data_IF_876257540018
#
_entry.id   IF_876257540018
#
_cell.length_a   1.000
_cell.length_b   1.000
_cell.length_c   1.000
_cell.angle_alpha   90.00
_cell.angle_beta   90.00
_cell.angle_gamma   90.00
#
_symmetry.space_group_name_H-M   'P 1'
#
loop_
_entity.id
_entity.type
_entity.pdbx_description
1 polymer ?
#
# COMPACT_ATOMS: atom_id res chain seq x y z
N UNK A 1 11.88 -8.56 18.94
CA UNK A 1 12.63 -9.01 20.21
C UNK A 1 12.75 -10.05 21.07
N UNK A 2 13.61 -10.81 21.52
CA UNK A 2 13.88 -11.91 21.98
C UNK A 2 14.19 -11.88 23.27
N UNK A 3 13.63 -12.17 24.60
CA UNK A 3 14.13 -12.06 25.92
C UNK A 3 15.46 -12.45 26.14
N UNK A 4 16.08 -12.68 27.64
CA UNK A 4 17.24 -12.81 27.94
C UNK A 4 16.90 -14.77 28.39
N UNK A 5 16.10 -14.93 27.54
CA UNK A 5 16.04 -16.67 28.56
C UNK A 5 15.71 -17.41 26.47
N UNK A 6 16.05 -16.67 25.80
CA UNK A 6 15.51 -17.02 24.00
C UNK A 6 14.95 -17.83 23.63
N UNK A 7 13.38 -17.25 24.19
CA UNK A 7 11.74 -17.55 23.89
C UNK A 7 11.06 -16.78 23.17
N UNK A 8 10.30 -17.24 22.37
CA UNK A 8 9.17 -16.06 21.93
C UNK A 8 8.36 -15.33 22.89
N UNK A 9 8.82 -13.71 23.09
CA UNK A 9 7.95 -13.03 23.87
C UNK A 9 6.83 -12.65 23.11
N UNK A 10 5.54 -13.17 23.65
CA UNK A 10 4.24 -12.84 23.12
C UNK A 10 3.99 -12.39 24.01
N UNK A 11 4.00 -10.85 24.04
CA UNK A 11 3.68 -10.09 25.03
C UNK A 11 2.05 -9.65 24.86
N UNK A 12 0.96 -9.26 25.77
CA UNK A 12 0.14 -9.15 25.53
C UNK A 12 -0.44 -8.18 24.62
N UNK A 13 0.91 -7.00 24.29
CA UNK A 13 0.40 -5.89 23.84
C UNK A 13 0.50 -6.24 22.42
N UNK A 14 1.64 -7.13 21.77
CA UNK A 14 1.73 -7.45 20.93
C UNK A 14 -0.16 -7.91 19.98
N UNK A 15 -0.46 -8.49 20.81
CA UNK A 15 -1.24 -9.50 20.50
C UNK A 15 -2.46 -8.88 19.91
N UNK A 16 -2.39 -7.31 21.03
CA UNK A 16 -3.63 -6.23 20.93
C UNK A 16 -3.42 -5.33 19.91
N UNK A 17 -1.96 -4.98 19.49
CA UNK A 17 -1.41 -4.43 18.32
C UNK A 17 -2.02 -5.20 17.45
N UNK A 18 -1.73 -6.52 17.25
CA UNK A 18 -2.29 -7.41 16.01
C UNK A 18 -3.48 -7.30 15.74
N UNK A 19 -4.39 -7.24 16.80
CA UNK A 19 -6.00 -7.47 16.86
C UNK A 19 -6.72 -5.73 16.50
N UNK A 20 -5.68 -4.81 16.72
CA UNK A 20 -6.09 -3.33 16.38
C UNK A 20 -6.30 -3.01 14.92
N UNK A 21 -4.72 -3.19 14.77
CA UNK A 21 -3.94 -3.25 13.51
C UNK A 21 -4.97 -4.36 12.12
N UNK A 22 -5.44 -5.64 12.59
CA UNK A 22 -6.32 -6.17 11.65
C UNK A 22 -8.24 -5.23 11.31
N UNK A 23 -8.48 -4.88 12.84
CA UNK A 23 -10.04 -4.31 12.63
C UNK A 23 -9.59 -2.67 12.35
N UNK A 24 -9.26 -2.22 12.19
CA UNK A 24 -8.45 -0.95 10.90
C UNK A 24 -8.13 -1.48 9.49
N UNK A 25 -7.43 -2.00 9.29
CA UNK A 25 -7.55 -2.74 7.95
C UNK A 25 -8.95 -3.21 7.54
N UNK A 26 -9.68 -3.83 8.34
CA UNK A 26 -10.66 -4.17 7.46
C UNK A 26 -11.98 -3.30 7.18
N UNK A 27 -11.80 -1.93 8.49
CA UNK A 27 -12.40 -0.76 8.12
C UNK A 27 -12.19 0.02 6.72
N UNK A 28 -10.71 0.48 6.68
CA UNK A 28 -10.61 0.68 5.35
C UNK A 28 -10.72 -0.36 4.11
N UNK A 29 -10.87 -1.34 4.00
CA UNK A 29 -11.46 -2.35 3.16
C UNK A 29 -12.59 -2.05 3.12
N UNK A 30 -13.47 -2.16 3.76
CA UNK A 30 -14.92 -2.26 3.68
C UNK A 30 -14.79 -0.48 2.82
N UNK A 31 -14.16 0.67 3.88
CA UNK A 31 -14.40 1.74 2.90
C UNK A 31 -14.22 2.00 1.86
N UNK A 32 -12.88 1.72 1.63
CA UNK A 32 -12.62 1.47 0.12
C UNK A 32 -13.36 0.86 -1.06
N UNK A 33 -14.30 -0.16 -1.04
CA UNK A 33 -15.00 -0.96 -1.22
C UNK A 33 -16.11 0.11 -1.82
N UNK A 34 -16.86 0.30 -0.99
CA UNK A 34 -18.28 0.93 -0.50
C UNK A 34 -18.42 2.27 -1.04
N UNK A 35 -16.81 2.90 -1.24
CA UNK A 35 -16.82 4.34 -1.62
C UNK A 35 -16.86 4.10 -3.38
N UNK A 36 -16.88 3.48 -3.95
CA UNK A 36 -16.79 3.42 -5.75
C UNK A 36 -17.81 4.32 -6.15
N UNK A 37 -17.69 5.32 -6.80
CA UNK A 37 -18.26 6.93 -7.42
C UNK A 37 -18.98 6.22 -8.67
N UNK A 38 -19.14 4.48 -9.11
CA UNK A 38 -19.65 4.18 -10.33
C UNK A 38 -18.98 4.15 -11.67
N UNK A 39 -20.11 3.91 -12.97
CA UNK A 39 -18.98 4.16 -14.08
C UNK A 39 -18.68 2.99 -14.05
N UNK A 40 -16.57 2.60 -14.57
CA UNK A 40 -16.22 1.80 -14.56
C UNK A 40 -15.53 1.64 -13.12
N UNK A 41 -15.41 2.77 -12.05
CA UNK A 41 -15.39 2.13 -10.62
C UNK A 41 -16.25 1.70 -9.67
N UNK A 42 -16.31 0.36 -9.88
CA UNK A 42 -17.23 -0.75 -8.83
C UNK A 42 -17.33 -1.00 -7.78
N UNK A 43 -17.76 -1.50 -6.75
CA UNK A 43 -17.61 -1.83 -5.42
C UNK A 43 -16.89 -3.69 -6.10
N UNK A 44 -16.97 -4.16 -7.16
CA UNK A 44 -16.66 -5.20 -7.79
C UNK A 44 -15.14 -4.85 -8.24
N UNK A 45 -14.96 -3.76 -9.30
CA UNK A 45 -13.63 -3.54 -9.45
C UNK A 45 -12.24 -2.96 -7.67
N UNK A 46 -12.83 -2.45 -6.94
CA UNK A 46 -12.20 -1.97 -5.72
C UNK A 46 -12.32 -3.16 -4.89
N UNK A 47 -13.30 -4.14 -4.89
CA UNK A 47 -13.01 -5.42 -4.46
C UNK A 47 -11.53 -6.18 -4.69
N UNK A 48 -11.37 -5.94 -6.10
CA UNK A 48 -10.76 -6.94 -7.18
C UNK A 48 -9.15 -6.21 -6.60
N UNK A 49 -8.85 -5.09 -6.62
CA UNK A 49 -7.61 -4.38 -6.31
C UNK A 49 -7.34 -4.53 -5.39
N UNK A 50 -8.30 -4.79 -3.96
CA UNK A 50 -8.02 -4.98 -2.82
C UNK A 50 -7.22 -6.19 -2.58
N UNK A 51 -7.67 -7.40 -3.47
CA UNK A 51 -7.56 -8.80 -3.47
C UNK A 51 -6.18 -8.52 -3.88
N UNK A 52 -5.72 -8.10 -4.65
CA UNK A 52 -4.63 -7.96 -6.02
C UNK A 52 -3.11 -7.33 -4.92
N UNK A 53 -4.07 -6.33 -4.03
CA UNK A 53 -3.13 -5.61 -3.23
C UNK A 53 -2.33 -6.69 -2.37
N UNK A 54 -3.46 -7.43 -1.53
CA UNK A 54 -3.18 -8.53 -0.46
C UNK A 54 -2.25 -9.54 -1.33
N UNK A 55 -2.10 -9.43 -2.29
CA UNK A 55 -1.40 -10.46 -3.43
C UNK A 55 0.01 -9.94 -3.37
N UNK A 56 0.10 -9.01 -3.65
CA UNK A 56 1.41 -8.50 -3.84
C UNK A 56 2.40 -7.93 -2.44
N UNK A 57 1.05 -7.79 -1.29
CA UNK A 57 2.05 -7.80 0.06
C UNK A 57 2.40 -9.11 0.52
N UNK A 58 1.69 -10.12 0.37
CA UNK A 58 2.31 -11.47 0.62
C UNK A 58 3.53 -11.59 0.06
N UNK A 59 3.93 -11.16 -1.23
CA UNK A 59 4.84 -12.03 -2.16
C UNK A 59 6.22 -10.82 -2.27
N UNK A 60 6.02 -9.59 -2.44
CA UNK A 60 6.98 -8.65 -2.44
C UNK A 60 6.98 -7.84 -0.99
N UNK A 61 8.15 -7.80 -0.27
CA UNK A 61 8.28 -7.05 0.87
C UNK A 61 7.54 -5.55 0.57
N UNK A 62 7.78 -5.05 1.48
CA UNK A 62 6.67 -3.69 1.40
C UNK A 62 7.37 -3.20 2.66
N UNK A 63 7.62 -1.82 2.75
CA UNK A 63 7.99 -0.82 3.61
C UNK A 63 7.02 -0.16 4.17
N UNK A 64 6.16 -0.10 3.79
CA UNK A 64 4.33 0.39 3.76
C UNK A 64 3.47 -0.76 4.55
N UNK A 65 2.60 0.10 5.29
CA UNK A 65 1.13 -0.74 5.66
C UNK A 65 0.01 -0.84 4.41
N UNK A 66 -0.68 -2.18 4.54
CA UNK A 66 -1.63 -2.34 3.46
C UNK A 66 -2.81 -1.50 3.33
N UNK A 67 -3.02 -0.84 4.83
CA UNK A 67 -4.15 0.57 4.62
C UNK A 67 -3.45 1.73 4.04
N UNK A 68 -2.21 2.17 4.27
CA UNK A 68 -1.68 3.06 3.86
C UNK A 68 -1.78 3.38 2.24
N UNK A 69 -1.74 2.08 1.81
CA UNK A 69 -1.44 2.31 -0.07
C UNK A 69 -3.10 2.39 -0.68
N UNK A 70 -3.98 1.62 0.25
CA UNK A 70 -5.28 1.76 -0.11
C UNK A 70 -5.83 3.24 0.14
N UNK A 71 -5.19 4.38 0.77
CA UNK A 71 -5.74 5.70 0.96
C UNK A 71 -4.89 5.90 -0.65
N UNK A 72 -4.16 5.72 -0.82
CA UNK A 72 -3.52 6.29 -1.66
C UNK A 72 -3.80 5.81 -3.21
N UNK A 73 -4.33 4.82 -3.54
CA UNK A 73 -5.47 4.34 -4.01
C UNK A 73 -6.26 5.18 -4.48
N UNK A 74 -7.48 5.08 -3.37
CA UNK A 74 -8.60 5.93 -3.20
C UNK A 74 -8.02 7.43 -4.13
N UNK A 75 -7.31 7.68 -3.64
CA UNK A 75 -6.86 9.59 -4.60
C UNK A 75 -6.82 9.16 -6.01
N UNK A 76 -5.92 8.02 -6.39
CA UNK A 76 -5.55 7.95 -7.95
C UNK A 76 -7.13 7.63 -8.19
N UNK A 77 -7.94 6.71 -7.98
CA UNK A 77 -9.53 6.67 -8.78
C UNK A 77 -9.92 7.68 -8.61
N UNK A 78 -10.30 8.68 -7.40
CA UNK A 78 -11.23 9.85 -7.26
C UNK A 78 -10.77 10.88 -8.14
N UNK A 79 -9.61 11.29 -7.97
CA UNK A 79 -8.83 12.64 -9.19
C UNK A 79 -9.05 12.47 -9.81
N UNK A 80 -9.77 14.26 -9.84
CA UNK A 80 -10.29 14.50 -10.59
C UNK A 80 -9.42 15.10 -11.78
N UNK A 81 -7.93 15.11 -11.43
CA UNK A 81 -6.92 16.19 -12.19
C UNK A 81 -6.64 15.09 -13.30
N UNK A 82 -6.24 14.97 -14.52
CA UNK A 82 -5.63 14.93 -15.48
C UNK A 82 -4.28 14.62 -15.33
N UNK A 83 -3.92 13.20 -15.92
CA UNK A 83 -2.14 13.69 -15.97
C UNK A 83 -1.72 12.01 -15.38
N UNK A 84 -0.25 11.76 -15.88
CA UNK A 84 0.15 10.87 -14.78
C UNK A 84 0.21 10.50 -13.35
N UNK A 85 0.52 9.22 -12.60
CA UNK A 85 0.88 9.29 -11.18
C UNK A 85 2.58 9.19 -11.61
N UNK A 86 3.22 9.78 -10.38
CA UNK A 86 4.37 9.58 -10.32
C UNK A 86 4.79 8.84 -9.24
N UNK A 87 6.05 7.57 -9.08
CA UNK A 87 6.36 7.67 -7.69
C UNK A 87 7.34 7.80 -7.49
N UNK A 88 8.64 8.25 -6.66
CA UNK A 88 9.48 9.02 -5.92
C UNK A 88 9.91 7.58 -5.09
N UNK A 89 11.00 6.89 -5.57
CA UNK A 89 11.71 5.71 -5.05
C UNK A 89 10.49 4.58 -4.73
N UNK A 90 10.82 3.49 -5.13
CA UNK A 90 9.85 2.28 -5.56
C UNK A 90 10.68 0.91 -4.24
N UNK A 91 11.72 1.21 -3.82
CA UNK A 91 12.41 0.07 -3.18
C UNK A 91 12.28 -1.26 -4.16
N UNK A 92 11.72 -2.70 -3.23
CA UNK A 92 11.54 -3.56 -4.00
C UNK A 92 10.47 -3.68 -4.89
N UNK A 93 9.46 -2.30 -5.29
CA UNK A 93 8.35 -2.26 -5.98
C UNK A 93 6.82 -2.69 -5.49
N UNK A 94 6.91 -3.03 -4.65
CA UNK A 94 5.47 -3.32 -3.83
C UNK A 94 4.43 -2.15 -3.92
N UNK A 95 4.77 -1.24 -3.51
CA UNK A 95 4.05 0.28 -4.08
C UNK A 95 4.01 -0.13 -5.36
N UNK A 96 5.08 0.05 -5.92
CA UNK A 96 4.84 0.34 -7.67
C UNK A 96 3.76 -0.85 -8.13
N UNK A 97 3.93 -1.98 -7.52
CA UNK A 97 2.63 -3.13 -8.63
C UNK A 97 1.38 -2.92 -7.96
N UNK A 98 1.38 -2.06 -6.27
CA UNK A 98 0.08 -1.90 -6.18
C UNK A 98 -0.71 -0.68 -6.99
N UNK A 99 -0.07 0.62 -7.07
CA UNK A 99 -0.07 1.92 -7.81
C UNK A 99 -0.49 0.79 -8.91
N UNK A 100 0.53 0.54 -10.19
CA UNK A 100 -0.38 0.02 -11.23
C UNK A 100 -1.48 -0.36 -11.33
N UNK A 101 -2.26 -0.69 -10.69
CA UNK A 101 -3.69 -1.79 -11.02
C UNK A 101 -4.51 -0.75 -10.66
N UNK A 102 -4.41 0.40 -9.64
CA UNK A 102 -4.99 1.58 -9.48
C UNK A 102 -4.88 2.42 -11.18
N UNK A 103 -3.47 2.79 -11.27
CA UNK A 103 -3.41 3.64 -12.80
C UNK A 103 -3.97 2.75 -14.24
N UNK A 104 -4.01 1.49 -14.23
CA UNK A 104 -4.30 0.47 -14.73
C UNK A 104 -6.59 1.18 -14.90
N UNK A 105 -6.62 1.05 -14.47
CA UNK A 105 -7.92 1.11 -13.51
C UNK A 105 -8.68 2.17 -14.39
N UNK A 106 -7.68 3.73 -13.90
CA UNK A 106 -7.92 4.93 -14.35
C UNK A 106 -7.41 5.06 -16.01
N UNK A 107 -6.46 4.74 -16.44
CA UNK A 107 -6.25 4.66 -17.77
C UNK A 107 -4.74 5.60 -17.40
N UNK A 108 -4.62 5.79 -16.37
CA UNK A 108 -3.64 6.67 -16.10
C UNK A 108 -2.07 5.52 -16.73
N UNK A 109 -1.17 6.69 -16.76
CA UNK A 109 0.34 5.92 -16.97
C UNK A 109 0.98 6.32 -15.39
N UNK A 110 1.51 5.22 -14.99
CA UNK A 110 2.44 5.18 -13.74
C UNK A 110 3.95 5.26 -14.09
N UNK A 111 4.32 6.19 -13.51
CA UNK A 111 6.24 6.89 -13.81
C UNK A 111 6.90 6.35 -12.43
N UNK A 112 7.91 5.75 -12.04
CA UNK A 112 8.47 4.89 -11.29
C UNK A 112 10.01 5.52 -11.57
N UNK A 113 10.15 6.63 -10.46
CA UNK A 113 11.76 7.55 -10.68
C UNK A 113 12.52 6.71 -8.94
N UNK A 114 13.14 5.98 -9.21
CA UNK A 114 13.93 5.44 -8.29
C UNK A 114 15.52 5.75 -8.94
N UNK A 115 16.40 5.69 -8.14
CA UNK A 115 17.74 5.55 -8.60
C UNK A 115 18.30 3.82 -8.60
N UNK A 116 17.31 3.37 -8.02
CA UNK A 116 17.68 1.41 -8.10
C UNK A 116 18.99 1.22 -7.37
N UNK A 117 19.15 1.94 -6.74
CA UNK A 117 20.80 1.93 -5.78
C UNK A 117 20.85 2.06 -4.71
N UNK A 118 19.70 2.66 -4.08
CA UNK A 118 19.06 2.91 -2.31
C UNK A 118 19.65 3.99 -2.30
N UNK A 119 19.69 4.50 -0.96
CA UNK A 119 19.73 5.95 -0.52
C UNK A 119 21.48 6.23 -0.72
N UNK A 120 21.44 7.64 -1.00
CA UNK A 120 22.55 7.94 -1.43
C UNK A 120 23.86 8.35 0.00
N UNK A 121 24.85 8.45 0.09
CA UNK A 121 25.41 8.91 1.36
C UNK A 121 25.42 10.02 1.71
N UNK A 122 24.63 10.19 3.11
CA UNK A 122 24.70 11.71 3.40
C UNK A 122 25.64 12.41 2.90
N UNK A 123 25.52 13.27 2.44
CA UNK A 123 26.95 15.07 2.24
C UNK A 123 26.88 15.50 3.28
N UNK A 124 28.05 16.38 3.55
CA UNK A 124 28.49 16.90 4.88
C UNK A 124 27.49 17.55 5.62
N UNK A 125 26.63 18.32 4.92
CA UNK A 125 25.67 19.21 4.95
C UNK A 125 24.52 18.93 5.24
N UNK A 126 23.81 17.80 5.25
CA UNK A 126 22.96 16.74 5.29
C UNK A 126 21.98 16.95 7.03
#
# INVERSE_FOLDING_TARGET
>A
MIDDDGGPVTSARAVVGNSLQAIRLRIFVHDFIHRAMGGADTPATRREITRRFREVHRHVPCAHQDAELLIVAEAILTSPVAGPVVELGCYLGGSTAKLSLACRHTGRRLIVCDSFEGLPVPGADD
#
